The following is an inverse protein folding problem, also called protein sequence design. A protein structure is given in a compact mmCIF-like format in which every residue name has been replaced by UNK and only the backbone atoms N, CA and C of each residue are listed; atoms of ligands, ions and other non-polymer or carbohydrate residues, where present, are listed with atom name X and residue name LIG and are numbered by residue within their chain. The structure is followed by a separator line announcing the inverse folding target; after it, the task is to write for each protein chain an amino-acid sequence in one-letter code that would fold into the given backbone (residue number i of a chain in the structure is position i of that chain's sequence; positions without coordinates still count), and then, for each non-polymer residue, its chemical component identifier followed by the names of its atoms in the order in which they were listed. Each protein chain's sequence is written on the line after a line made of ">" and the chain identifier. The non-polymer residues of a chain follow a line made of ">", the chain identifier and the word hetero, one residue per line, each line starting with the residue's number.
data_IF_350883331381
#
_entry.id   IF_350883331381
#
_cell.length_a   1.000
_cell.length_b   1.000
_cell.length_c   1.000
_cell.angle_alpha   90.00
_cell.angle_beta   90.00
_cell.angle_gamma   90.00
#
_symmetry.space_group_name_H-M   'P 1'
#
loop_
_entity.id
_entity.type
_entity.pdbx_description
1 polymer ?
#
# COMPACT_ATOMS: atom_id res chain seq x y z
N UNK A 1 36.25 -21.15 12.50
CA UNK A 1 34.81 -21.98 12.62
C UNK A 1 33.80 -21.37 11.14
N UNK A 2 34.77 -21.95 10.32
CA UNK A 2 34.04 -21.99 8.86
C UNK A 2 33.72 -23.44 8.54
N UNK A 3 32.15 -23.63 8.40
CA UNK A 3 31.58 -24.63 8.26
C UNK A 3 31.10 -24.29 6.61
N UNK A 4 31.63 -24.68 5.82
CA UNK A 4 30.70 -24.58 4.45
C UNK A 4 29.43 -25.02 4.73
N UNK A 5 28.32 -24.18 4.56
CA UNK A 5 26.98 -24.70 4.46
C UNK A 5 26.90 -24.83 3.83
N UNK A 6 25.84 -26.24 3.20
CA UNK A 6 25.46 -26.63 1.90
C UNK A 6 24.24 -26.27 1.04
N UNK A 7 24.04 -25.31 0.10
CA UNK A 7 22.98 -25.12 -0.59
C UNK A 7 21.66 -25.69 -0.43
N UNK A 8 20.59 -25.25 0.34
CA UNK A 8 19.51 -26.49 0.33
C UNK A 8 19.13 -26.89 -1.44
N UNK A 9 19.03 -27.96 -1.64
CA UNK A 9 19.20 -28.40 -3.12
C UNK A 9 17.61 -29.28 -3.24
N UNK A 10 16.76 -28.73 -2.17
CA UNK A 10 15.23 -28.85 -2.46
C UNK A 10 14.38 -28.13 -1.86
N UNK A 11 13.13 -28.41 -2.92
CA UNK A 11 11.96 -27.52 -2.32
C UNK A 11 11.55 -27.55 -0.84
N UNK A 12 11.49 -28.54 -0.07
CA UNK A 12 11.40 -28.99 0.80
C UNK A 12 12.30 -28.22 2.14
N UNK A 13 13.13 -28.19 1.62
CA UNK A 13 14.43 -27.46 2.74
C UNK A 13 14.62 -26.12 2.62
N UNK A 14 13.62 -25.70 1.35
CA UNK A 14 13.46 -23.90 1.25
C UNK A 14 11.89 -23.95 1.93
N UNK A 15 11.39 -24.85 1.73
CA UNK A 15 9.82 -24.61 2.70
C UNK A 15 10.42 -24.45 4.18
N UNK A 16 10.87 -25.21 4.83
CA UNK A 16 11.18 -25.28 5.94
C UNK A 16 12.08 -24.55 6.30
N UNK A 17 13.02 -23.74 5.99
CA UNK A 17 13.82 -22.27 6.35
C UNK A 17 13.29 -21.39 5.73
N UNK A 18 11.73 -21.37 5.04
CA UNK A 18 10.97 -19.98 5.28
C UNK A 18 9.98 -20.15 5.87
N UNK A 19 9.72 -21.38 6.41
CA UNK A 19 8.82 -21.33 7.94
C UNK A 19 9.29 -21.36 9.00
N UNK A 20 10.62 -21.41 8.86
CA UNK A 20 11.62 -21.63 10.46
C UNK A 20 11.96 -20.25 10.59
N UNK A 21 11.30 -18.83 10.52
CA UNK A 21 11.47 -17.52 10.56
C UNK A 21 13.43 -17.31 10.51
N UNK A 22 14.08 -18.28 9.71
CA UNK A 22 15.51 -17.80 9.23
C UNK A 22 15.77 -17.33 8.01
N UNK A 23 14.96 -16.02 7.74
CA UNK A 23 15.20 -14.81 6.69
C UNK A 23 16.40 -14.68 6.74
N UNK A 24 17.41 -14.53 7.50
CA UNK A 24 18.85 -13.89 7.59
C UNK A 24 19.87 -14.96 6.65
N UNK A 25 19.22 -16.29 6.67
CA UNK A 25 19.89 -17.31 6.06
C UNK A 25 19.37 -17.22 4.66
N UNK A 26 18.35 -17.19 4.22
CA UNK A 26 18.63 -17.11 2.52
C UNK A 26 19.19 -15.73 1.82
N UNK A 27 19.36 -14.33 2.49
CA UNK A 27 20.13 -13.10 2.57
C UNK A 27 21.51 -13.60 2.25
N UNK A 28 21.94 -14.31 3.35
CA UNK A 28 23.99 -14.51 3.12
C UNK A 28 24.25 -15.61 2.41
N UNK A 29 23.10 -16.14 1.23
CA UNK A 29 23.34 -17.05 0.59
C UNK A 29 23.80 -17.11 -0.53
N UNK A 30 22.81 -15.77 -1.31
CA UNK A 30 23.20 -14.88 -2.83
C UNK A 30 23.73 -13.35 -2.34
N UNK A 31 24.54 -13.44 -1.61
CA UNK A 31 25.50 -12.47 -1.68
C UNK A 31 24.37 -10.74 -1.26
N UNK A 32 23.30 -10.76 -0.85
CA UNK A 32 22.69 -9.77 -0.38
C UNK A 32 22.81 -9.06 1.19
N UNK A 33 23.23 -7.80 0.78
CA UNK A 33 23.38 -7.00 2.04
C UNK A 33 22.03 -7.00 2.66
N UNK A 34 21.47 -6.63 3.88
CA UNK A 34 20.49 -5.81 4.95
C UNK A 34 19.93 -4.83 4.10
N UNK A 35 20.42 -4.14 3.49
CA UNK A 35 19.62 -2.58 3.27
C UNK A 35 18.32 -2.78 1.89
N UNK A 36 18.39 -3.98 1.74
CA UNK A 36 17.41 -4.20 0.49
C UNK A 36 16.36 -4.60 0.80
N UNK A 37 16.33 -5.92 1.77
CA UNK A 37 14.57 -6.16 2.11
C UNK A 37 14.60 -6.16 3.74
N UNK A 38 13.23 -5.27 4.16
CA UNK A 38 13.01 -4.77 5.51
C UNK A 38 11.82 -5.70 5.71
N UNK A 39 12.04 -6.45 7.06
CA UNK A 39 11.30 -7.12 7.87
C UNK A 39 10.12 -5.26 8.06
N UNK A 40 8.94 -5.85 8.37
CA UNK A 40 8.05 -4.72 8.67
C UNK A 40 8.59 -3.91 10.35
N UNK A 41 9.17 -4.83 10.98
CA UNK A 41 9.76 -3.86 12.12
C UNK A 41 10.43 -3.39 12.50
N UNK A 42 11.74 -4.10 11.78
CA UNK A 42 13.37 -3.61 11.76
C UNK A 42 13.99 -1.98 10.99
N UNK A 43 12.47 -1.43 10.01
CA UNK A 43 13.39 -0.39 9.48
C UNK A 43 13.19 0.76 10.49
N UNK A 44 14.46 1.61 10.49
CA UNK A 44 14.12 3.13 11.02
C UNK A 44 13.63 4.29 10.37
N UNK A 45 12.45 4.42 11.12
CA UNK A 45 10.76 4.84 9.92
C UNK A 45 11.39 6.51 10.01
N UNK A 46 12.55 6.95 9.95
CA UNK A 46 12.25 8.55 9.73
C UNK A 46 12.27 8.41 8.45
N UNK A 47 11.13 9.03 7.98
CA UNK A 47 10.75 9.24 6.42
C UNK A 47 10.86 10.81 6.29
N UNK A 48 11.76 10.38 5.38
CA UNK A 48 12.56 11.62 4.86
C UNK A 48 11.44 12.52 3.41
N UNK A 49 10.69 13.33 3.65
CA UNK A 49 9.87 14.36 2.53
C UNK A 49 8.92 13.41 2.08
N UNK A 50 8.46 12.29 2.47
CA UNK A 50 7.58 11.66 2.30
C UNK A 50 5.90 10.91 2.71
N UNK A 51 4.87 11.75 2.19
CA UNK A 51 3.53 11.74 2.92
C UNK A 51 2.71 11.22 1.83
N UNK A 52 2.60 10.10 0.83
CA UNK A 52 2.03 9.63 -0.17
C UNK A 52 0.69 8.70 0.38
N UNK A 53 -0.97 9.51 -0.59
CA UNK A 53 -1.89 8.76 -0.72
C UNK A 53 -2.00 8.67 -1.80
N UNK A 54 -2.53 7.74 -2.21
CA UNK A 54 -3.57 7.79 -3.18
C UNK A 54 -4.59 8.48 -4.00
N UNK A 55 -4.33 9.10 -5.43
CA UNK A 55 -6.05 9.55 -6.05
C UNK A 55 -6.62 8.71 -6.80
N UNK A 56 -5.81 7.03 -7.08
CA UNK A 56 -6.28 6.36 -7.66
C UNK A 56 -7.86 5.98 -7.61
N UNK A 57 -9.03 5.68 -8.26
CA UNK A 57 -9.88 4.82 -8.36
C UNK A 57 -9.74 3.34 -8.31
N UNK A 58 -10.20 2.62 -7.52
CA UNK A 58 -10.13 1.00 -7.31
C UNK A 58 -11.20 0.63 -6.98
N UNK A 59 -11.63 -0.10 -8.39
CA UNK A 59 -12.53 -1.33 -8.41
C UNK A 59 -12.51 -2.25 -7.13
N UNK A 60 -13.57 -2.69 -6.29
CA UNK A 60 -13.43 -3.65 -5.87
C UNK A 60 -13.31 -5.19 -6.77
N UNK A 61 -12.05 -6.18 -6.08
CA UNK A 61 -12.06 -7.13 -6.88
C UNK A 61 -12.40 -8.22 -6.21
N UNK A 62 -13.11 -9.09 -7.21
CA UNK A 62 -13.80 -10.53 -6.75
C UNK A 62 -12.78 -11.04 -7.94
N UNK A 63 -11.43 -11.77 -7.65
CA UNK A 63 -10.73 -12.94 -8.23
C UNK A 63 -11.48 -13.92 -8.46
N UNK A 64 -12.35 -14.57 -8.19
CA UNK A 64 -13.23 -15.41 -8.59
C UNK A 64 -12.41 -16.95 -8.59
N UNK A 65 -11.26 -16.75 -7.63
CA UNK A 65 -10.65 -17.83 -7.57
C UNK A 65 -9.74 -18.13 -6.00
N UNK A 66 -9.67 -19.00 -5.42
CA UNK A 66 -8.69 -19.13 -3.77
C UNK A 66 -7.71 -20.37 -3.78
N UNK A 67 -6.74 -20.64 -3.15
CA UNK A 67 -5.94 -19.20 -3.12
C UNK A 67 -5.39 -18.18 -4.18
N UNK A 68 -5.04 -17.04 -3.10
CA UNK A 68 -4.26 -16.09 -4.33
C UNK A 68 -3.18 -15.62 -3.59
N UNK A 69 -2.27 -15.44 -4.84
CA UNK A 69 -0.87 -14.66 -4.41
C UNK A 69 -1.00 -12.88 -4.75
N UNK A 70 -0.58 -12.16 -4.25
CA UNK A 70 -1.25 -10.40 -4.81
C UNK A 70 0.40 -10.36 -4.60
N UNK A 71 0.55 -9.43 -6.09
CA UNK A 71 1.69 -8.67 -6.06
C UNK A 71 0.99 -7.25 -6.49
N UNK A 72 1.51 -5.95 -5.48
CA UNK A 72 1.18 -4.49 -5.86
C UNK A 72 2.01 -3.96 -5.56
N UNK A 73 1.98 -2.34 -5.57
CA UNK A 73 2.95 -1.43 -5.92
C UNK A 73 2.88 -0.74 -3.96
N UNK A 74 3.62 -0.24 -3.19
CA UNK A 74 3.90 0.21 -2.35
C UNK A 74 2.61 1.35 -2.04
N UNK A 75 1.56 1.44 -2.00
CA UNK A 75 0.66 2.39 -1.88
C UNK A 75 -0.67 2.27 -0.76
N UNK A 76 -0.68 2.80 -0.20
CA UNK A 76 -2.21 2.71 0.03
C UNK A 76 -3.16 1.95 0.45
N UNK A 77 -3.68 2.64 -1.43
CA UNK A 77 -4.85 1.21 -1.76
C UNK A 77 -4.70 -0.07 -2.41
N UNK A 78 -3.18 -0.40 -2.23
CA UNK A 78 -2.95 -1.80 -2.21
C UNK A 78 -3.36 -2.44 -0.77
N UNK A 79 -4.10 -1.73 0.92
CA UNK A 79 -4.74 -2.37 2.34
C UNK A 79 -5.95 -2.38 1.25
N UNK A 80 -6.23 -1.78 1.15
CA UNK A 80 -7.92 -1.26 0.52
C UNK A 80 -8.31 -2.35 -0.25
N UNK A 81 -7.19 -3.12 -1.66
CA UNK A 81 -7.52 -3.77 -2.29
C UNK A 81 -7.25 -5.52 -1.70
N UNK A 82 -6.31 -5.54 -0.54
CA UNK A 82 -6.15 -6.58 0.50
C UNK A 82 -7.26 -6.92 1.16
N UNK A 83 -8.17 -5.82 1.89
CA UNK A 83 -8.95 -5.60 2.64
C UNK A 83 -10.33 -6.64 1.90
N UNK A 84 -10.28 -6.12 0.63
CA UNK A 84 -11.54 -6.13 -0.23
C UNK A 84 -11.51 -7.33 -0.38
N UNK A 85 -10.31 -8.45 -0.92
CA UNK A 85 -10.11 -9.28 -1.02
C UNK A 85 -10.33 -10.38 0.08
N UNK A 86 -10.26 -9.68 0.95
CA UNK A 86 -9.93 -10.96 2.13
C UNK A 86 -11.63 -10.67 2.87
N UNK A 87 -12.36 -10.02 2.74
CA UNK A 87 -13.60 -9.43 3.51
C UNK A 87 -14.52 -10.51 2.19
N UNK A 88 -14.40 -11.07 1.26
CA UNK A 88 -15.05 -11.84 0.15
C UNK A 88 -14.57 -13.55 0.81
N UNK A 89 -13.62 -13.78 1.71
CA UNK A 89 -13.32 -14.57 2.71
C UNK A 89 -12.31 -15.62 1.35
N UNK A 90 -11.47 -14.87 0.84
CA UNK A 90 -10.67 -15.12 -0.36
C UNK A 90 -9.10 -15.53 1.06
N UNK A 91 -8.70 -16.87 0.85
CA UNK A 91 -7.42 -16.86 1.24
C UNK A 91 -5.97 -16.42 0.61
N UNK A 92 -5.45 -15.14 1.38
CA UNK A 92 -4.36 -14.72 0.64
C UNK A 92 -3.65 -15.61 1.22
N UNK A 93 -2.36 -15.94 0.41
CA UNK A 93 -1.24 -17.13 1.05
C UNK A 93 0.25 -16.50 0.68
N UNK A 94 0.10 -15.17 0.13
CA UNK A 94 1.58 -14.39 -0.40
C UNK A 94 0.92 -12.68 -0.59
N UNK A 95 2.15 -12.04 -0.20
CA UNK A 95 1.99 -10.90 -0.85
C UNK A 95 3.26 -9.89 -1.27
N UNK A 96 3.43 -9.61 -2.23
CA UNK A 96 4.85 -9.24 -2.80
C UNK A 96 4.46 -7.54 -2.96
N UNK A 97 4.74 -6.93 -2.46
CA UNK A 97 4.83 -5.54 -2.40
C UNK A 97 5.94 -5.14 -2.65
N UNK A 98 5.94 -4.26 -3.78
CA UNK A 98 7.02 -3.08 -4.13
C UNK A 98 6.96 -1.66 -4.82
N UNK A 99 8.27 -1.03 -4.32
CA UNK A 99 8.33 -0.05 -4.95
C UNK A 99 9.98 0.36 -5.81
N UNK A 100 9.55 1.58 -6.80
CA UNK A 100 10.85 2.40 -7.46
C UNK A 100 11.61 3.36 -6.06
N UNK A 101 10.27 4.23 -5.12
CA UNK A 101 10.49 4.76 -4.37
C UNK A 101 10.82 4.25 -2.69
N UNK A 102 12.25 4.42 -2.05
CA UNK A 102 12.22 3.65 -1.09
C UNK A 102 11.52 4.56 0.58
N UNK A 103 11.34 5.68 0.16
CA UNK A 103 10.47 6.39 1.37
C UNK A 103 8.39 5.90 1.56
N UNK A 104 8.73 5.55 -0.02
CA UNK A 104 7.01 5.24 -0.22
C UNK A 104 7.11 3.54 0.17
N UNK A 105 7.77 3.23 -0.01
CA UNK A 105 8.03 1.36 0.72
C UNK A 105 8.31 1.68 2.38
N UNK A 106 8.70 2.96 3.06
CA UNK A 106 8.94 2.90 4.58
C UNK A 106 7.60 3.57 4.83
N UNK A 107 7.15 4.51 4.12
CA UNK A 107 5.42 5.22 4.57
C UNK A 107 4.41 3.86 4.69
N UNK A 108 4.82 3.04 3.36
CA UNK A 108 3.63 2.20 3.32
C UNK A 108 3.97 0.95 4.52
N UNK A 109 5.25 0.89 4.78
CA UNK A 109 5.64 -0.10 6.11
C UNK A 109 4.84 0.49 7.45
N UNK A 110 5.51 1.92 7.68
CA UNK A 110 4.41 2.83 8.94
C UNK A 110 3.01 2.82 8.75
N UNK A 111 2.51 2.80 8.12
CA UNK A 111 0.62 2.60 7.63
C UNK A 111 0.27 1.17 8.30
N UNK A 112 1.25 0.08 7.86
CA UNK A 112 1.06 -1.35 8.19
C UNK A 112 0.93 -0.97 9.72
N UNK A 113 2.34 -0.67 10.40
CA UNK A 113 2.56 -0.79 11.59
C UNK A 113 1.74 0.39 12.46
N UNK A 114 0.76 1.12 12.24
CA UNK A 114 0.04 2.22 12.48
C UNK A 114 -1.12 0.96 12.53
N UNK A 115 -1.64 0.41 11.13
CA UNK A 115 -2.93 -0.22 11.45
C UNK A 115 -2.76 -1.74 12.89
N UNK A 116 -1.78 -2.33 12.43
CA UNK A 116 -1.34 -3.22 13.47
C UNK A 116 -1.83 -2.94 14.77
N UNK A 117 -1.28 -2.00 15.71
CA UNK A 117 -0.75 -1.63 16.73
C UNK A 117 -2.68 -0.56 17.11
N UNK A 118 -3.19 0.15 16.19
CA UNK A 118 -4.48 1.04 16.61
C UNK A 118 -5.73 0.21 17.07
N UNK A 119 -6.53 0.68 18.14
CA UNK A 119 -7.58 0.56 18.35
C UNK A 119 -8.70 -0.08 17.59
N UNK A 120 -9.20 1.05 16.83
CA UNK A 120 -10.06 1.28 15.79
C UNK A 120 -9.17 1.58 14.31
N UNK A 121 -10.25 2.10 13.91
CA UNK A 121 -10.18 3.14 12.19
C UNK A 121 -9.79 4.08 12.30
N UNK A 122 -10.62 4.63 13.24
CA UNK A 122 -10.19 6.23 13.77
C UNK A 122 -9.14 6.58 14.10
N UNK A 123 -8.73 5.51 15.40
CA UNK A 123 -7.58 5.61 16.02
C UNK A 123 -6.23 6.15 15.04
N UNK A 124 -6.45 4.99 14.25
CA UNK A 124 -5.21 4.85 13.23
C UNK A 124 -5.61 5.98 12.24
N UNK A 125 -6.39 6.70 11.88
CA UNK A 125 -6.45 7.77 11.49
C UNK A 125 -5.64 9.10 12.18
N UNK A 126 -5.85 9.20 13.64
CA UNK A 126 -5.80 10.34 14.43
C UNK A 126 -4.21 10.21 14.78
N UNK A 127 -3.41 8.67 14.50
CA UNK A 127 -2.40 8.48 14.41
C UNK A 127 -1.47 8.73 13.33
N UNK A 128 -2.17 8.08 11.69
CA UNK A 128 -1.29 8.60 10.62
C UNK A 128 -1.24 10.20 10.46
N UNK A 129 -2.45 10.68 10.60
CA UNK A 129 -1.96 11.98 10.43
C UNK A 129 -1.69 13.54 11.78
N UNK A 130 -1.78 12.42 12.31
CA UNK A 130 -1.16 13.76 13.89
C UNK A 130 -2.15 14.87 14.28
N UNK A 131 -3.52 14.07 14.11
CA UNK A 131 -4.37 15.01 14.30
C UNK A 131 -5.67 14.05 15.81
N UNK A 132 -6.08 15.02 16.45
CA UNK A 132 -7.12 14.88 17.07
C UNK A 132 -8.60 15.18 16.91
N UNK A 133 -9.57 13.97 16.89
CA UNK A 133 -10.77 14.66 16.31
C UNK A 133 -11.33 14.96 18.01
N UNK A 134 -12.11 15.94 18.01
CA UNK A 134 -13.15 16.03 18.73
C UNK A 134 -14.53 15.41 18.73
N UNK A 135 -15.04 15.45 19.96
CA UNK A 135 -16.22 14.64 20.25
C UNK A 135 -17.00 14.46 19.04
N UNK A 136 -17.60 15.84 18.21
CA UNK A 136 -18.43 15.47 16.97
C UNK A 136 -17.95 15.03 15.97
N UNK A 137 -16.30 15.56 15.40
CA UNK A 137 -15.66 14.79 14.44
C UNK A 137 -15.90 13.18 14.89
N UNK A 138 -15.82 12.34 15.99
CA UNK A 138 -16.12 11.06 16.27
C UNK A 138 -17.32 10.65 15.79
N UNK A 139 -17.90 11.32 16.37
CA UNK A 139 -19.45 11.07 15.93
C UNK A 139 -19.90 10.62 14.63
N UNK A 140 -19.51 12.18 13.76
CA UNK A 140 -19.66 11.85 12.14
C UNK A 140 -18.90 10.68 11.87
N UNK A 141 -17.17 10.55 11.81
CA UNK A 141 -17.12 8.93 11.15
C UNK A 141 -17.77 7.74 11.73
N UNK A 142 -17.80 7.75 13.37
CA UNK A 142 -19.01 6.61 13.63
C UNK A 142 -19.92 6.46 12.81
N UNK A 143 -20.96 7.52 13.00
CA UNK A 143 -22.31 7.39 12.30
C UNK A 143 -22.13 6.86 10.47
N UNK A 144 -21.00 7.40 10.03
CA UNK A 144 -20.88 7.62 8.39
C UNK A 144 -20.92 5.47 8.12
N UNK A 145 -22.30 5.79 7.20
CA UNK A 145 -22.42 3.87 6.47
C UNK A 145 -21.86 4.58 5.06
N UNK A 146 -21.23 3.75 5.17
CA UNK A 146 -19.99 3.50 3.23
C UNK A 146 -21.14 3.48 2.54
N UNK A 147 -21.81 4.17 1.35
CA UNK A 147 -22.75 4.18 0.16
C UNK A 147 -21.95 3.10 -0.53
N UNK A 148 -22.73 1.96 -0.53
CA UNK A 148 -22.61 0.82 -1.14
C UNK A 148 -22.49 1.21 -2.58
N UNK A 149 -21.11 0.47 -2.71
CA UNK A 149 -20.95 0.32 -4.04
C UNK A 149 -19.36 -0.68 -3.94
N UNK A 150 -18.99 -0.54 -5.34
CA UNK A 150 -17.56 -1.49 -5.45
C UNK A 150 -16.89 -0.34 -6.28
N UNK A 151 -16.24 0.24 -5.67
CA UNK A 151 -15.18 1.25 -5.81
C UNK A 151 -14.86 2.29 -4.61
N UNK A 152 -13.22 1.80 -4.32
CA UNK A 152 -12.93 2.96 -3.90
C UNK A 152 -12.54 3.84 -4.38
N UNK A 153 -13.71 4.81 -4.40
CA UNK A 153 -13.05 6.39 -5.07
C UNK A 153 -12.07 6.63 -4.96
N UNK A 154 -11.33 7.24 -5.58
CA UNK A 154 -9.77 8.03 -5.68
C UNK A 154 -10.56 9.76 -6.30
N UNK A 155 -9.87 10.45 -6.62
CA UNK A 155 -10.58 11.35 -7.57
C UNK A 155 -12.15 11.35 -8.41
N UNK A 156 -13.21 11.90 -7.34
CA UNK A 156 -13.82 11.67 -8.31
C UNK A 156 -14.61 13.29 -8.75
N UNK A 157 -14.93 13.75 -9.82
CA UNK A 157 -15.56 14.86 -10.64
C UNK A 157 -16.69 14.76 -9.98
N UNK A 158 -17.74 15.57 -9.36
CA UNK A 158 -18.91 15.92 -8.54
C UNK A 158 -18.81 14.35 -7.06
N UNK A 159 -17.81 15.04 -6.21
CA UNK A 159 -18.19 14.41 -4.60
C UNK A 159 -19.21 14.91 -4.11
N UNK A 160 -20.05 13.99 -3.61
CA UNK A 160 -21.14 13.73 -3.00
C UNK A 160 -21.69 14.92 -2.11
N UNK A 161 -22.67 16.18 -2.53
CA UNK A 161 -22.50 16.99 -1.20
C UNK A 161 -22.69 16.55 -0.49
N UNK A 162 -23.27 15.78 0.25
CA UNK A 162 -23.09 15.44 1.63
C UNK A 162 -21.68 14.67 2.55
N UNK A 163 -20.63 14.10 1.48
CA UNK A 163 -19.62 13.98 1.47
C UNK A 163 -18.79 14.89 1.76
N UNK A 164 -18.53 16.35 1.08
CA UNK A 164 -18.41 17.08 0.99
C UNK A 164 -18.58 18.06 2.41
N UNK A 165 -19.37 18.18 3.06
CA UNK A 165 -19.92 18.34 4.01
C UNK A 165 -19.59 17.97 5.27
N UNK A 166 -19.26 17.18 5.26
CA UNK A 166 -18.97 15.83 6.39
C UNK A 166 -17.53 16.19 6.24
N UNK A 167 -16.64 16.28 5.29
CA UNK A 167 -15.55 16.49 5.11
C UNK A 167 -14.90 17.78 6.17
N UNK A 168 -15.76 18.84 5.66
CA UNK A 168 -15.68 20.00 6.51
C UNK A 168 -15.79 20.45 7.70
N UNK A 169 -16.87 19.88 8.40
CA UNK A 169 -17.60 19.36 9.41
C UNK A 169 -16.41 18.76 9.81
N UNK A 170 -15.94 18.50 9.96
CA UNK A 170 -15.04 17.04 10.62
C UNK A 170 -13.68 18.15 10.66
N UNK A 171 -13.12 18.42 9.81
CA UNK A 171 -11.66 19.17 9.43
C UNK A 171 -12.13 20.42 10.94
N UNK A 172 -13.60 21.00 10.41
CA UNK A 172 -13.71 21.97 12.10
C UNK A 172 -13.42 21.71 13.09
N UNK A 173 -13.56 20.41 13.27
CA UNK A 173 -13.49 19.76 14.58
C UNK A 173 -12.09 18.56 14.88
N UNK A 174 -11.18 19.25 14.46
CA UNK A 174 -10.21 18.71 14.37
C UNK A 174 -8.57 19.09 14.80
N UNK A 175 -8.24 18.63 15.61
CA UNK A 175 -7.06 19.47 16.34
C UNK A 175 -5.49 18.74 15.67
N UNK A 176 -4.97 19.67 14.75
CA UNK A 176 -3.46 18.99 14.12
C UNK A 176 -1.95 19.93 14.87
N UNK A 177 -1.18 18.56 15.34
CA UNK A 177 0.10 18.49 15.58
C UNK A 177 1.27 18.75 14.58
N UNK A 178 1.26 20.18 13.27
CA UNK A 178 1.78 20.21 12.31
C UNK A 178 3.19 19.76 12.40
N UNK A 179 3.99 20.30 14.14
CA UNK A 179 5.07 19.87 14.18
C UNK A 179 5.26 18.73 14.41
N UNK A 180 5.03 17.95 15.20
CA UNK A 180 5.10 16.29 14.90
C UNK A 180 5.05 15.70 13.54
N UNK A 181 3.94 15.92 12.80
CA UNK A 181 3.92 15.53 11.49
C UNK A 181 5.28 16.25 10.82
N UNK A 182 5.49 17.18 10.85
CA UNK A 182 6.67 17.61 9.75
C UNK A 182 8.21 16.88 10.75
N UNK A 183 8.51 17.20 11.77
CA UNK A 183 9.38 16.19 12.52
C UNK A 183 9.78 14.72 12.03
N UNK A 184 8.18 13.75 11.70
CA UNK A 184 8.18 12.47 11.00
C UNK A 184 8.42 12.65 9.67
N UNK A 185 7.53 13.44 9.33
CA UNK A 185 7.98 13.12 7.57
C UNK A 185 8.56 13.71 7.02
N UNK A 186 9.30 14.85 7.54
CA UNK A 186 9.44 16.23 6.72
C UNK A 186 9.23 16.68 5.52
N UNK A 187 7.56 16.76 6.16
CA UNK A 187 6.97 17.44 5.18
C UNK A 187 6.07 18.83 5.93
N UNK A 188 6.44 19.45 5.05
CA UNK A 188 5.48 20.68 5.81
C UNK A 188 3.84 20.46 5.66
N UNK A 189 2.95 20.94 6.54
CA UNK A 189 1.73 20.65 6.39
C UNK A 189 1.02 21.65 7.05
N UNK A 190 0.23 22.06 6.95
CA UNK A 190 -0.97 22.88 7.64
C UNK A 190 -2.20 22.35 7.47
N UNK A 191 -3.13 22.28 8.21
CA UNK A 191 -4.82 22.54 8.69
C UNK A 191 -5.06 23.34 7.70
N UNK A 192 -6.18 23.23 6.70
CA UNK A 192 -7.96 24.09 6.23
C UNK A 192 -8.82 23.48 6.54
N UNK A 193 -9.59 23.78 6.34
CA UNK A 193 -11.54 23.66 6.72
C UNK A 193 -11.75 22.41 5.43
N UNK A 194 -10.60 21.74 5.00
CA UNK A 194 -10.96 21.24 3.88
C UNK A 194 -10.16 19.78 4.08
N UNK A 195 -9.09 19.73 4.46
CA UNK A 195 -7.99 19.16 4.52
C UNK A 195 -6.91 19.44 4.78
N UNK A 196 -5.69 18.56 5.44
CA UNK A 196 -4.33 19.24 5.49
C UNK A 196 -3.74 19.64 4.34
N UNK A 197 -3.29 20.63 4.00
CA UNK A 197 -2.15 20.76 2.98
C UNK A 197 -0.74 20.94 3.05
N UNK A 198 -0.20 19.99 2.35
CA UNK A 198 0.97 19.80 2.12
C UNK A 198 1.92 20.36 0.88
N UNK A 199 3.07 20.89 1.38
CA UNK A 199 4.16 21.17 0.37
C UNK A 199 5.33 20.88 0.66
N UNK A 200 5.97 20.55 -0.50
CA UNK A 200 7.73 19.80 -0.30
C UNK A 200 7.65 18.32 -0.68
N UNK A 201 6.91 18.04 -1.00
CA UNK A 201 6.61 16.55 -0.91
C UNK A 201 7.55 15.87 -2.09
N UNK A 202 8.09 14.68 -1.80
CA UNK A 202 8.67 14.23 -3.08
C UNK A 202 7.94 13.11 -3.72
N UNK A 203 7.57 13.16 -4.91
CA UNK A 203 7.03 12.52 -5.38
C UNK A 203 7.21 11.93 -7.08
N UNK A 204 7.09 10.84 -7.59
CA UNK A 204 7.54 10.04 -8.44
C UNK A 204 7.29 11.48 -9.64
N UNK A 205 6.26 12.02 -10.01
CA UNK A 205 5.73 12.61 -10.94
C UNK A 205 5.75 14.12 -10.84
N UNK A 206 6.69 14.61 -10.04
CA UNK A 206 7.21 16.16 -9.75
C UNK A 206 5.16 16.68 -8.67
N UNK A 207 4.68 16.28 -8.58
CA UNK A 207 3.81 17.00 -7.80
C UNK A 207 4.13 16.92 -6.02
N UNK A 208 4.66 18.20 -5.98
CA UNK A 208 5.57 19.09 -5.18
C UNK A 208 4.34 19.29 -3.50
N UNK A 209 3.00 19.28 -3.98
CA UNK A 209 2.19 19.82 -3.23
C UNK A 209 0.73 19.01 -3.33
N UNK A 210 -0.03 19.10 -2.60
CA UNK A 210 -1.39 18.38 -2.54
C UNK A 210 -2.44 18.54 -1.08
N UNK A 211 -3.12 18.20 -1.30
CA UNK A 211 -4.71 18.35 -0.04
C UNK A 211 -4.64 16.98 0.46
N UNK A 212 -4.82 16.55 1.49
CA UNK A 212 -4.62 14.91 2.24
C UNK A 212 -6.14 15.52 3.38
N UNK A 213 -6.95 14.29 2.69
CA UNK A 213 -8.60 14.43 2.84
C UNK A 213 -8.85 13.24 3.28
N UNK A 214 -9.88 13.04 4.14
CA UNK A 214 -10.30 11.71 5.10
C UNK A 214 -11.58 10.96 4.31
N UNK A 215 -12.17 11.89 3.35
CA UNK A 215 -13.28 11.03 2.79
C UNK A 215 -12.81 11.28 1.44
N UNK A 216 -13.85 11.14 -0.13
CA UNK A 216 -13.19 11.58 -1.82
C UNK A 216 -14.00 12.51 -1.76
N UNK A 217 -13.05 13.03 -2.01
CA UNK A 217 -12.87 14.94 -2.72
C UNK A 217 -12.75 15.03 -4.39
N UNK A 218 -13.19 16.73 -4.46
CA UNK A 218 -13.44 16.73 -5.75
C UNK A 218 -12.04 17.99 -5.93
N UNK A 219 -11.78 17.57 -7.34
CA UNK A 219 -10.99 18.73 -8.18
C UNK A 219 -11.11 20.20 -8.15
N UNK A 220 -12.80 20.51 -7.77
CA UNK A 220 -13.04 22.18 -7.96
C UNK A 220 -12.53 22.52 -6.76
N UNK A 221 -12.59 21.74 -5.65
CA UNK A 221 -12.14 22.02 -4.15
C UNK A 221 -10.70 22.02 -3.71
N UNK A 222 -10.12 21.39 -4.88
CA UNK A 222 -8.59 20.94 -4.71
C UNK A 222 -7.87 20.93 -5.93
N UNK A 223 -7.66 22.09 -5.91
CA UNK A 223 -6.95 22.69 -7.55
C UNK A 223 -5.71 21.40 -7.62
N UNK A 224 -5.17 21.22 -6.13
CA UNK A 224 -3.11 20.50 -6.43
C UNK A 224 -3.62 19.01 -6.75
N UNK A 225 -5.09 18.71 -6.73
CA UNK A 225 -5.83 17.04 -6.62
C UNK A 225 -5.77 16.60 -4.99
N UNK A 226 -7.20 16.27 -4.47
CA UNK A 226 -7.04 15.21 -3.57
C UNK A 226 -6.35 13.98 -3.44
N UNK A 227 -5.47 13.72 -2.21
CA UNK A 227 -5.03 12.61 -2.01
C UNK A 227 -5.37 12.05 -0.68
N UNK A 228 -6.36 11.15 -1.19
CA UNK A 228 -7.51 10.65 0.52
C UNK A 228 -7.46 9.47 1.08
N UNK A 229 -7.98 9.21 1.89
CA UNK A 229 -7.57 8.16 2.90
C UNK A 229 -8.98 7.39 2.30
N UNK A 230 -9.83 7.52 1.85
CA UNK A 230 -11.20 7.00 1.47
C UNK A 230 -11.74 6.45 2.36
N UNK A 231 -12.28 7.03 3.46
CA UNK A 231 -12.62 6.50 4.78
C UNK A 231 -14.15 6.12 3.97
N UNK A 232 -14.84 5.09 4.62
CA UNK A 232 -16.30 4.14 3.79
C UNK A 232 -15.28 3.25 3.17
N UNK A 233 -14.27 3.43 2.39
CA UNK A 233 -13.74 1.91 1.78
C UNK A 233 -13.26 0.97 1.87
N UNK A 234 -12.87 0.22 1.22
CA UNK A 234 -11.70 -1.43 1.80
C UNK A 234 -11.88 -1.21 3.09
N UNK A 235 -10.67 -1.06 3.87
CA UNK A 235 -10.41 -1.85 4.91
C UNK A 235 -11.00 -0.22 5.96
N UNK A 236 -11.03 0.43 5.68
CA UNK A 236 -11.92 1.68 6.65
C UNK A 236 -13.36 1.72 6.42
N UNK A 237 -14.06 0.50 5.97
CA UNK A 237 -15.70 0.79 5.51
C UNK A 237 -16.30 0.64 6.78
N UNK A 238 -15.84 -0.39 7.76
CA UNK A 238 -16.25 -0.32 8.85
C UNK A 238 -15.10 -1.26 9.74
N UNK A 239 -15.55 -0.97 11.39
CA UNK A 239 -14.89 -1.39 11.97
C UNK A 239 -14.61 -2.65 11.59
N UNK A 240 -15.34 -3.71 11.33
CA UNK A 240 -15.11 -5.09 11.16
C UNK A 240 -13.95 -5.08 9.94
N UNK A 241 -14.53 -5.09 8.95
CA UNK A 241 -13.21 -4.46 7.89
C UNK A 241 -11.74 -4.28 8.47
N UNK A 242 -11.74 -3.07 8.92
CA UNK A 242 -10.26 -2.82 9.89
C UNK A 242 -9.54 -3.55 10.61
N UNK A 243 -10.48 -4.08 11.52
CA UNK A 243 -10.25 -5.02 12.14
C UNK A 243 -9.61 -6.64 11.55
N UNK A 244 -10.23 -7.10 10.56
CA UNK A 244 -9.70 -8.33 9.42
C UNK A 244 -8.91 -7.99 9.34
N UNK A 245 -8.43 -6.98 8.15
CA UNK A 245 -7.13 -6.48 8.01
C UNK A 245 -6.19 -6.24 8.91
N UNK A 246 -6.36 -5.58 10.03
CA UNK A 246 -5.55 -5.71 11.21
C UNK A 246 -5.01 -7.21 11.73
N UNK A 247 -5.44 -7.78 12.06
CA UNK A 247 -5.40 -9.86 11.99
C UNK A 247 -4.92 -10.12 11.27
N UNK A 248 -5.15 -10.04 9.84
CA UNK A 248 -4.64 -10.44 8.51
C UNK A 248 -2.94 -9.89 8.69
N UNK A 249 -3.21 -8.54 8.76
CA UNK A 249 -1.20 -8.37 8.85
C UNK A 249 -0.41 -8.33 10.03
N UNK A 250 -1.34 -8.67 11.42
CA UNK A 250 -0.32 -9.58 12.57
C UNK A 250 -0.21 -10.79 12.01
N UNK A 251 -1.36 -11.48 11.36
CA UNK A 251 -0.54 -12.87 10.80
C UNK A 251 -0.02 -13.28 9.64
N UNK A 252 0.39 -12.45 8.73
CA UNK A 252 0.70 -12.65 7.85
C UNK A 252 2.66 -12.37 8.11
N UNK A 253 3.52 -13.77 8.10
CA UNK A 253 4.80 -14.06 7.66
C UNK A 253 4.80 -13.75 6.75
N UNK A 254 3.99 -13.26 5.39
CA UNK A 254 3.92 -13.42 4.07
C UNK A 254 4.03 -12.02 3.21
N UNK A 255 4.98 -11.47 3.53
CA UNK A 255 5.42 -10.57 3.31
C UNK A 255 6.77 -9.75 2.65
N UNK A 256 6.91 -10.01 0.95
CA UNK A 256 8.06 -10.02 0.30
C UNK A 256 8.10 -8.26 0.36
N UNK A 257 8.76 -7.24 0.63
CA UNK A 257 8.85 -5.36 0.80
C UNK A 257 9.85 -5.74 -0.29
N UNK A 258 9.53 -5.20 -1.15
CA UNK A 258 10.89 -5.04 -2.42
C UNK A 258 10.87 -3.42 -3.06
N UNK A 259 12.11 -3.17 -2.05
CA UNK A 259 12.92 -1.90 -3.61
C UNK A 259 13.47 -2.03 -5.15
N UNK A 260 13.22 -1.65 -6.07
CA UNK A 260 13.61 -1.81 -7.18
C UNK A 260 15.19 -0.97 -7.50
N UNK A 261 15.33 -0.22 -6.99
CA UNK A 261 16.61 1.26 -7.03
C UNK A 261 18.20 0.14 -7.13
N UNK A 262 18.40 -1.08 -7.19
CA UNK A 262 19.47 -0.99 -7.17
C UNK A 262 18.95 -2.98 -7.78
N UNK A 263 20.20 -3.06 -9.40
CA UNK A 263 20.21 -4.37 -10.01
C UNK A 263 19.82 -5.70 -9.77
N UNK A 264 20.40 -6.02 -8.19
CA UNK A 264 19.92 -7.53 -7.15
C UNK A 264 18.90 -7.15 -6.49
N UNK A 265 17.93 -6.22 -6.56
CA UNK A 265 16.52 -6.41 -6.42
C UNK A 265 15.60 -7.15 -7.29
N UNK A 266 16.25 -6.85 -8.67
CA UNK A 266 15.70 -8.08 -10.14
C UNK A 266 15.31 -9.06 -9.38
N UNK A 267 16.57 -9.63 -8.92
CA UNK A 267 16.81 -11.47 -8.84
C UNK A 267 16.18 -11.36 -7.52
N UNK A 268 15.80 -10.94 -6.53
CA UNK A 268 14.47 -11.27 -5.32
C UNK A 268 13.29 -10.86 -5.76
N UNK A 269 12.81 -10.07 -6.61
CA UNK A 269 11.80 -10.12 -7.44
C UNK A 269 11.48 -11.02 -8.34
N UNK A 270 11.97 -11.42 -8.68
CA UNK A 270 12.22 -12.89 -9.90
C UNK A 270 12.18 -13.72 -9.17
N UNK A 271 12.61 -14.00 -8.05
CA UNK A 271 12.85 -15.35 -7.11
C UNK A 271 11.19 -15.42 -6.62
N UNK A 272 10.97 -13.84 -5.78
CA UNK A 272 9.70 -13.77 -4.88
C UNK A 272 8.63 -14.22 -6.47
N UNK A 273 8.25 -13.92 -7.65
CA UNK A 273 7.45 -14.46 -8.23
C UNK A 273 7.96 -15.73 -9.31
N UNK A 274 9.10 -16.34 -8.74
CA UNK A 274 8.95 -17.99 -8.98
C UNK A 274 8.72 -18.83 -8.00
N UNK A 275 8.29 -18.49 -6.60
CA UNK A 275 7.13 -18.82 -5.65
C UNK A 275 5.81 -18.78 -6.10
N UNK A 276 5.43 -17.51 -6.05
CA UNK A 276 4.21 -17.54 -6.93
C UNK A 276 3.91 -18.59 -8.01
N UNK A 277 4.51 -19.33 -8.39
CA UNK A 277 3.93 -20.30 -9.50
C UNK A 277 2.88 -20.99 -9.34
N UNK A 278 2.73 -21.24 -7.65
CA UNK A 278 2.00 -22.19 -7.28
C UNK A 278 0.48 -21.73 -6.79
N UNK A 279 -0.12 -20.40 -7.01
CA UNK A 279 -0.94 -19.81 -6.58
C UNK A 279 -1.60 -19.40 -7.84
N UNK A 280 -3.18 -18.54 -7.27
CA UNK A 280 -3.35 -17.98 -8.91
C UNK A 280 -3.45 -16.44 -8.32
N UNK A 281 -2.86 -15.66 -9.58
CA UNK A 281 -2.41 -14.34 -9.05
C UNK A 281 -3.21 -12.96 -9.32
N UNK A 282 -3.40 -12.09 -8.30
CA UNK A 282 -4.19 -10.85 -8.08
C UNK A 282 -3.15 -9.73 -8.66
N UNK A 283 -3.06 -8.71 -9.44
CA UNK A 283 -1.96 -7.68 -9.42
C UNK A 283 -2.90 -6.11 -9.58
N UNK A 284 -1.74 -5.54 -8.70
CA UNK A 284 -2.47 -4.29 -8.45
C UNK A 284 -1.26 -2.99 -8.61
N UNK A 285 -0.75 -2.66 -9.49
CA UNK A 285 0.32 -1.89 -9.80
C UNK A 285 0.04 -0.36 -10.76
N UNK A 286 -1.19 0.19 -9.71
CA UNK A 286 -1.46 1.74 -9.99
C UNK A 286 -1.43 2.19 -11.33
N UNK A 287 -0.61 3.17 -11.90
CA UNK A 287 -0.33 3.59 -12.98
C UNK A 287 1.10 3.51 -12.79
N UNK A 288 2.05 2.69 -12.29
CA UNK A 288 3.51 2.63 -12.61
C UNK A 288 3.77 2.02 -13.58
N UNK A 289 3.13 1.24 -14.20
CA UNK A 289 3.59 0.82 -15.60
C UNK A 289 2.79 1.27 -16.98
N UNK A 290 1.99 2.61 -16.67
CA UNK A 290 1.76 3.34 -17.83
C UNK A 290 2.92 3.69 -18.44
N UNK A 291 2.72 3.87 -19.55
CA UNK A 291 3.60 4.31 -21.12
C UNK A 291 4.48 5.28 -20.45
N UNK A 292 4.42 6.27 -19.83
CA UNK A 292 4.68 7.33 -19.23
C UNK A 292 5.99 7.10 -18.31
N UNK A 293 5.50 6.02 -17.45
CA UNK A 293 6.81 6.01 -16.61
C UNK A 293 7.19 4.50 -17.09
N UNK A 294 6.99 3.70 -17.76
CA UNK A 294 8.13 2.39 -18.20
C UNK A 294 8.97 3.39 -19.65
N UNK A 295 8.79 4.43 -20.13
CA UNK A 295 9.03 4.70 -21.09
C UNK A 295 10.71 5.62 -20.26
N UNK A 296 10.32 6.20 -19.05
CA UNK A 296 10.95 7.58 -18.45
C UNK A 296 12.23 7.01 -17.59
N UNK A 297 11.20 5.52 -16.93
CA UNK A 297 12.51 4.95 -15.75
C UNK A 297 12.97 3.31 -16.18
N UNK A 298 14.17 3.45 -16.23
CA UNK A 298 14.79 2.42 -16.49
C UNK A 298 14.33 0.55 -15.81
N UNK A 299 14.35 1.45 -14.47
CA UNK A 299 14.16 0.26 -13.70
C UNK A 299 12.90 -0.01 -13.23
N UNK A 300 11.89 0.51 -13.89
CA UNK A 300 10.33 0.66 -13.74
C UNK A 300 10.21 -0.27 -15.34
N UNK A 301 10.65 -0.76 -16.46
CA UNK A 301 10.56 -1.15 -17.30
C UNK A 301 11.30 -2.51 -17.34
N UNK A 302 12.54 -2.72 -16.74
CA UNK A 302 12.76 -3.74 -16.28
C UNK A 302 11.81 -4.63 -15.37
N UNK A 303 11.52 -4.06 -14.28
CA UNK A 303 10.25 -4.51 -13.43
C UNK A 303 8.85 -4.66 -13.73
N UNK A 304 8.37 -4.43 -15.14
CA UNK A 304 7.27 -4.34 -16.01
C UNK A 304 7.57 -5.64 -16.76
N UNK A 305 8.80 -5.82 -17.34
CA UNK A 305 9.11 -6.85 -18.32
C UNK A 305 9.03 -8.40 -17.43
N UNK A 306 9.81 -8.23 -16.28
CA UNK A 306 9.94 -9.33 -15.52
C UNK A 306 8.69 -9.84 -15.10
N UNK A 307 7.92 -8.83 -14.54
CA UNK A 307 6.31 -9.51 -14.27
C UNK A 307 6.01 -10.12 -15.58
N UNK A 308 5.84 -9.32 -16.49
CA UNK A 308 4.96 -10.21 -17.73
C UNK A 308 5.41 -11.00 -18.27
N UNK A 309 6.95 -10.93 -18.27
CA UNK A 309 7.46 -12.24 -18.68
C UNK A 309 7.18 -13.34 -17.66
N UNK A 310 7.63 -13.52 -16.72
CA UNK A 310 7.24 -14.67 -15.52
C UNK A 310 5.55 -14.67 -14.96
N UNK A 311 4.76 -13.66 -15.03
CA UNK A 311 3.74 -14.20 -14.57
C UNK A 311 2.56 -14.19 -15.72
N UNK A 312 2.66 -13.54 -16.45
CA UNK A 312 1.71 -13.28 -18.28
C UNK A 312 2.38 -14.48 -19.10
N UNK A 313 3.51 -14.63 -19.70
CA UNK A 313 4.22 -15.11 -20.59
C UNK A 313 4.67 -16.50 -20.25
N UNK A 314 5.10 -16.73 -18.81
CA UNK A 314 5.24 -18.19 -18.76
C UNK A 314 4.62 -19.73 -19.20
N UNK A 315 5.05 -20.49 -20.06
CA UNK A 315 4.31 -21.72 -20.78
C UNK A 315 3.52 -22.59 -19.93
N UNK A 316 3.16 -22.00 -18.79
CA UNK A 316 2.65 -22.79 -17.68
C UNK A 316 1.18 -22.36 -17.65
N UNK A 317 0.46 -22.78 -18.52
CA UNK A 317 -0.87 -22.22 -18.49
C UNK A 317 -2.39 -22.71 -18.35
N UNK A 318 -2.06 -23.16 -16.82
CA UNK A 318 -2.96 -23.32 -15.76
C UNK A 318 -3.23 -22.77 -14.69
N UNK A 319 -2.86 -21.38 -14.62
CA UNK A 319 -2.84 -20.20 -13.68
C UNK A 319 -4.32 -18.98 -13.92
N UNK A 320 -5.28 -18.93 -13.39
CA UNK A 320 -5.70 -17.69 -13.41
C UNK A 320 -5.18 -16.08 -13.51
N UNK A 321 -5.23 -15.45 -13.44
CA UNK A 321 -4.72 -14.11 -13.75
C UNK A 321 -5.32 -13.34 -13.71
N UNK A 322 -5.95 -12.54 -12.28
CA UNK A 322 -7.04 -11.20 -12.34
C UNK A 322 -5.63 -9.80 -12.30
N UNK A 323 -5.43 -9.03 -13.19
CA UNK A 323 -5.01 -7.70 -13.50
C UNK A 323 -5.67 -6.97 -13.45
N UNK A 324 -5.29 -5.44 -12.67
CA UNK A 324 -5.94 -4.11 -12.51
C UNK A 324 -4.85 -3.68 -12.87
N UNK A 325 -5.02 -3.16 -14.63
CA UNK A 325 -4.30 -2.02 -14.99
C UNK A 325 -5.22 -0.66 -15.10
N UNK A 326 -5.04 0.51 -13.77
CA UNK A 326 -5.53 1.41 -13.73
C UNK A 326 -5.80 2.11 -15.46
N UNK A 327 -7.64 2.48 -15.65
CA UNK A 327 -7.84 2.57 -16.90
C UNK A 327 -7.89 4.34 -17.44
N UNK A 328 -6.60 5.12 -16.36
CA UNK A 328 -7.22 6.28 -16.67
C UNK A 328 -5.52 6.80 -15.74
N UNK A 329 -4.70 7.38 -16.72
CA UNK A 329 -3.60 8.04 -16.49
C UNK A 329 -4.06 9.14 -17.75
N UNK A 330 -4.68 10.12 -17.35
CA UNK A 330 -5.28 11.60 -17.63
C UNK A 330 -4.18 12.46 -17.17
#
# INVERSE_FOLDING_TARGET
>A
YAAKRQSPTSAEQIDTLLHSAKFEEIYHWHGLSKEHVYPPDELQLKLQNCYILSNDEVHEINPGFSPVAIIGICNPHLLHVISSIADQGIDIKRLVAFDINIEQIRHFLHIIRLIRKSCDRIDFIEELLFVKFGQRAKELLQRYCAPGGVVIKGWAPDSDPQTKNLEFELWDNTEFDSVKFTEFYGVKAWKTGRGLYLTDIKTVGEHNKGCVTVFSGDSVLYPEGPFMLSFGYGYLKSEDSFMRLREFLKSANFWHMLSIRCGSMFDVLGYSLKELKYYNIVTWTSNVFAPYFVSKLADIRAAYSLIIDQVFLSEYSSRRICSMLISKAT
#
